data_IF_555682250869
#
_entry.id   IF_555682250869
#
_cell.length_a   1.000
_cell.length_b   1.000
_cell.length_c   1.000
_cell.angle_alpha   90.00
_cell.angle_beta   90.00
_cell.angle_gamma   90.00
#
_symmetry.space_group_name_H-M   'P 1'
#
loop_
_entity.id
_entity.type
_entity.pdbx_description
1 polymer ?
#
# COMPACT_ATOMS: atom_id res chain seq x y z
N UNK A 1 8.32 17.68 1.38
CA UNK A 1 8.01 18.05 3.27
C UNK A 1 7.24 19.18 3.25
N UNK A 2 6.28 18.61 4.03
CA UNK A 2 5.71 20.31 4.57
C UNK A 2 6.67 21.26 5.78
N UNK A 3 6.93 22.12 4.73
CA UNK A 3 7.74 23.13 5.53
C UNK A 3 7.70 23.50 7.45
N UNK A 4 6.91 23.38 7.49
CA UNK A 4 6.19 23.79 9.21
C UNK A 4 7.21 22.65 9.96
N UNK A 5 7.41 21.09 9.42
CA UNK A 5 7.52 20.10 10.05
C UNK A 5 8.62 20.11 11.15
N UNK A 6 9.33 20.63 11.00
CA UNK A 6 11.08 20.81 11.56
C UNK A 6 10.68 21.99 13.23
N UNK A 7 10.27 22.93 12.23
CA UNK A 7 9.89 24.00 13.39
C UNK A 7 8.60 23.04 14.50
N UNK A 8 7.63 22.79 13.94
CA UNK A 8 7.19 21.91 15.06
C UNK A 8 7.63 20.97 15.74
N UNK A 9 8.68 20.05 15.49
CA UNK A 9 9.23 19.18 16.05
C UNK A 9 10.23 20.27 17.15
N UNK A 10 10.82 21.19 16.93
CA UNK A 10 11.22 22.28 18.20
C UNK A 10 10.62 22.95 18.99
N UNK A 11 9.25 22.78 18.47
CA UNK A 11 8.15 23.45 19.47
C UNK A 11 7.99 22.69 20.55
N UNK A 12 7.39 21.34 19.97
CA UNK A 12 7.43 20.12 20.71
C UNK A 12 8.96 19.38 21.55
N UNK A 13 9.78 19.16 20.99
CA UNK A 13 10.84 18.46 21.60
C UNK A 13 11.83 19.75 22.58
N UNK A 14 11.54 21.20 21.92
CA UNK A 14 12.64 22.03 22.57
C UNK A 14 14.44 21.89 21.40
N UNK A 15 14.85 23.02 22.11
CA UNK A 15 16.21 22.89 21.27
C UNK A 15 16.95 21.25 21.65
N UNK A 16 18.05 21.12 20.93
CA UNK A 16 18.76 20.51 21.00
C UNK A 16 20.42 20.24 20.36
N UNK A 17 21.20 19.68 20.76
CA UNK A 17 22.81 19.32 20.45
C UNK A 17 22.37 18.90 19.34
N UNK A 18 21.81 17.90 18.62
CA UNK A 18 21.97 16.91 17.60
C UNK A 18 20.85 17.64 16.26
N UNK A 19 21.23 17.72 15.16
CA UNK A 19 20.77 17.95 13.82
C UNK A 19 19.20 17.44 13.77
N UNK A 20 18.25 17.62 13.11
CA UNK A 20 16.99 17.45 13.14
C UNK A 20 16.97 16.93 11.63
N UNK A 21 17.39 15.86 11.32
CA UNK A 21 16.92 14.76 10.32
C UNK A 21 15.57 14.60 9.77
N UNK A 22 15.61 14.47 8.43
CA UNK A 22 13.61 14.32 7.81
C UNK A 22 13.93 13.20 6.73
N UNK A 23 12.71 12.85 7.04
CA UNK A 23 12.67 11.49 6.16
C UNK A 23 10.87 11.52 5.27
N UNK A 24 11.11 10.73 4.01
CA UNK A 24 9.73 10.55 4.00
C UNK A 24 9.47 9.27 3.44
N UNK A 25 8.18 8.47 3.48
CA UNK A 25 8.20 7.18 2.61
C UNK A 25 6.83 7.73 1.81
N UNK A 26 6.53 6.64 1.11
CA UNK A 26 5.48 6.85 -0.08
C UNK A 26 4.14 6.48 0.69
N UNK A 27 3.48 6.28 0.53
CA UNK A 27 2.21 5.29 0.14
C UNK A 27 2.14 4.74 -1.14
N UNK A 28 1.14 3.83 -0.83
CA UNK A 28 1.35 3.05 -2.56
C UNK A 28 -0.30 2.70 -2.86
N UNK A 29 -0.63 3.10 -4.19
CA UNK A 29 -1.22 2.36 -4.70
C UNK A 29 -0.89 1.37 -5.61
N UNK A 30 -1.67 0.04 -5.71
CA UNK A 30 -1.87 -1.32 -6.49
C UNK A 30 -2.83 -0.66 -7.80
N UNK A 31 -1.97 -0.48 -8.78
CA UNK A 31 -2.42 -0.63 -10.05
C UNK A 31 -3.21 -1.55 -10.76
N UNK A 32 -3.05 -2.74 -10.73
CA UNK A 32 -3.16 -4.36 -10.90
C UNK A 32 -3.02 -5.62 -10.07
N UNK A 33 -3.00 -6.31 -10.35
CA UNK A 33 -3.09 -7.75 -9.14
C UNK A 33 -3.59 -7.37 -8.07
N UNK A 34 -4.81 -7.48 -7.95
CA UNK A 34 -5.32 -7.74 -6.51
C UNK A 34 -5.47 -8.72 -6.13
N UNK A 35 -5.53 -9.20 -5.12
CA UNK A 35 -6.05 -10.47 -4.47
C UNK A 35 -4.45 -11.68 -5.07
N UNK A 36 -4.04 -11.70 -5.54
CA UNK A 36 -2.81 -12.60 -6.66
C UNK A 36 -1.27 -12.61 -5.54
N UNK A 37 -1.16 -11.61 -4.68
CA UNK A 37 0.28 -11.53 -3.85
C UNK A 37 0.10 -12.73 -3.07
N UNK A 38 -0.80 -13.46 -2.29
CA UNK A 38 -0.77 -14.33 -1.86
C UNK A 38 -1.07 -15.76 -2.14
N UNK A 39 -1.48 -15.69 -3.87
CA UNK A 39 -1.52 -17.00 -4.49
C UNK A 39 -0.46 -16.94 -5.50
N UNK A 40 0.90 -16.69 -5.30
CA UNK A 40 1.83 -16.38 -6.18
C UNK A 40 1.65 -15.73 -7.67
N UNK A 41 1.42 -14.61 -7.68
CA UNK A 41 1.14 -13.66 -8.28
C UNK A 41 1.80 -12.25 -8.86
N UNK A 42 1.86 -11.93 -9.66
CA UNK A 42 2.26 -10.57 -10.33
C UNK A 42 1.64 -9.65 -9.61
N UNK A 43 1.91 -8.75 -9.28
CA UNK A 43 1.38 -7.62 -8.83
C UNK A 43 2.19 -6.40 -9.87
N UNK A 44 0.99 -5.34 -9.20
CA UNK A 44 1.66 -3.86 -10.22
C UNK A 44 1.48 -2.77 -9.46
N UNK A 45 2.50 -2.28 -8.59
CA UNK A 45 2.02 -1.25 -7.50
C UNK A 45 2.84 0.17 -7.89
N UNK A 46 2.45 0.89 -7.64
CA UNK A 46 3.55 2.34 -7.60
C UNK A 46 3.41 2.99 -5.88
N UNK A 47 4.66 3.31 -5.71
CA UNK A 47 4.32 4.64 -4.83
C UNK A 47 4.08 5.69 -5.12
N UNK A 48 3.07 6.44 -3.95
CA UNK A 48 2.32 7.21 -4.94
C UNK A 48 2.85 8.52 -3.88
N UNK A 49 2.27 10.11 -4.49
CA UNK A 49 3.13 11.17 -3.64
C UNK A 49 2.37 11.45 -2.65
N UNK A 50 1.49 11.21 -2.17
CA UNK A 50 0.93 11.12 -1.08
C UNK A 50 1.80 10.33 0.26
N UNK A 51 2.39 10.35 1.40
CA UNK A 51 3.03 9.80 2.65
C UNK A 51 3.11 10.34 4.01
N UNK A 52 4.08 9.73 4.39
CA UNK A 52 4.68 10.19 5.90
C UNK A 52 5.75 10.73 5.58
N UNK A 53 5.88 11.97 6.42
CA UNK A 53 6.64 12.36 6.81
C UNK A 53 7.55 12.50 7.96
N UNK A 54 8.63 12.42 8.31
CA UNK A 54 9.18 12.04 10.02
C UNK A 54 10.35 13.25 10.03
N UNK A 55 10.59 13.89 11.28
CA UNK A 55 11.21 14.70 11.31
C UNK A 55 12.08 14.04 12.86
N UNK A 56 12.98 13.63 12.61
CA UNK A 56 14.37 13.17 14.01
C UNK A 56 15.33 13.66 14.61
N UNK A 57 15.62 13.22 15.78
CA UNK A 57 16.70 13.75 15.92
C UNK A 57 17.27 12.61 17.57
N UNK A 58 18.44 12.33 17.35
CA UNK A 58 19.03 11.60 18.22
C UNK A 58 18.95 11.99 19.54
N UNK A 59 18.91 11.40 20.58
CA UNK A 59 19.12 11.78 22.27
C UNK A 59 20.41 11.42 22.95
N UNK A 60 21.04 11.79 23.97
CA UNK A 60 21.91 11.12 25.04
C UNK A 60 21.48 9.52 25.64
N UNK A 61 20.07 9.74 25.65
CA UNK A 61 19.71 8.89 26.26
C UNK A 61 19.81 7.68 25.67
N UNK A 62 18.47 6.20 26.09
CA UNK A 62 18.39 5.46 25.41
C UNK A 62 16.46 5.57 25.62
N UNK A 63 15.97 5.98 25.45
CA UNK A 63 14.36 6.65 24.92
C UNK A 63 14.55 7.06 23.70
N UNK A 64 13.40 6.09 23.00
CA UNK A 64 12.72 6.56 21.94
C UNK A 64 11.14 7.25 22.43
N UNK A 65 11.28 8.56 21.60
CA UNK A 65 9.94 9.05 22.04
C UNK A 65 9.09 9.34 20.09
N UNK A 66 7.87 9.01 20.10
CA UNK A 66 7.21 8.83 18.94
C UNK A 66 6.19 9.87 19.17
N UNK A 67 5.77 10.71 17.97
CA UNK A 67 4.77 11.49 18.33
C UNK A 67 4.13 12.16 16.95
N UNK A 68 2.87 11.93 16.83
CA UNK A 68 1.98 12.12 15.26
C UNK A 68 1.20 13.46 15.76
N UNK A 69 1.83 14.49 14.08
CA UNK A 69 0.78 15.70 14.54
C UNK A 69 -0.62 15.40 13.96
N UNK A 70 -0.86 14.32 13.64
CA UNK A 70 -2.31 13.61 13.33
C UNK A 70 -3.21 12.71 14.63
N UNK A 71 -2.54 12.20 15.60
CA UNK A 71 -2.86 11.56 16.92
C UNK A 71 -2.09 12.10 18.06
N UNK A 72 -3.09 12.41 18.97
CA UNK A 72 -2.79 12.70 20.47
C UNK A 72 -1.89 11.61 21.16
N UNK A 73 -1.68 10.55 20.93
CA UNK A 73 -0.98 9.39 21.91
C UNK A 73 0.55 9.10 21.73
N UNK A 74 1.28 9.85 22.38
CA UNK A 74 2.50 10.20 22.52
C UNK A 74 3.12 8.95 22.93
N UNK A 75 3.88 8.26 22.16
CA UNK A 75 4.48 6.89 22.81
C UNK A 75 5.99 7.04 22.78
N UNK A 76 6.81 6.20 24.18
CA UNK A 76 7.62 5.81 24.69
C UNK A 76 8.42 4.63 24.46
N UNK A 77 9.45 4.44 24.19
CA UNK A 77 10.00 3.11 23.81
C UNK A 77 11.49 2.81 24.66
N UNK A 78 11.90 1.96 25.76
CA UNK A 78 13.17 2.51 26.13
C UNK A 78 13.59 0.87 25.77
N UNK A 79 14.67 1.53 25.03
CA UNK A 79 15.43 0.48 24.26
C UNK A 79 16.48 -0.24 25.43
N UNK A 80 16.66 0.07 26.43
CA UNK A 80 16.97 -0.64 27.08
C UNK A 80 16.70 -2.30 27.96
N UNK A 81 14.96 -2.44 27.73
CA UNK A 81 14.10 -2.99 27.53
C UNK A 81 13.55 -4.30 26.42
N UNK A 82 13.36 -5.29 26.87
CA UNK A 82 12.58 -5.88 25.67
C UNK A 82 11.24 -5.23 25.26
N UNK A 83 11.30 -4.92 23.89
CA UNK A 83 10.49 -4.43 23.14
C UNK A 83 9.85 -5.58 22.64
N UNK A 84 8.29 -5.65 23.46
CA UNK A 84 7.18 -6.32 23.10
C UNK A 84 6.11 -5.68 22.57
N UNK A 85 5.11 -6.23 22.00
CA UNK A 85 4.06 -5.99 22.05
C UNK A 85 3.19 -5.30 22.83
N UNK A 86 1.98 -4.24 22.48
CA UNK A 86 1.51 -3.32 23.54
C UNK A 86 0.68 -2.60 23.13
N UNK A 87 -0.15 -3.33 23.82
CA UNK A 87 -1.85 -2.65 23.15
C UNK A 87 -2.25 -1.43 23.75
N UNK A 88 -1.32 -0.84 24.61
CA UNK A 88 -1.47 0.72 25.32
C UNK A 88 -0.92 1.54 24.15
N UNK A 89 0.01 1.08 23.25
CA UNK A 89 1.21 1.64 22.37
C UNK A 89 0.08 2.16 21.43
N UNK A 90 -1.20 1.45 20.67
CA UNK A 90 -1.98 1.85 19.61
C UNK A 90 -0.68 1.51 18.55
N UNK A 91 -1.15 2.70 17.42
CA UNK A 91 -0.10 2.93 16.29
C UNK A 91 1.56 3.01 16.78
N UNK A 92 2.06 3.15 17.60
CA UNK A 92 3.14 2.88 17.78
C UNK A 92 3.86 1.82 18.11
N UNK A 93 3.11 0.31 17.75
CA UNK A 93 3.47 -0.57 17.34
C UNK A 93 4.15 -1.22 16.43
N UNK A 94 3.95 -0.08 15.40
CA UNK A 94 4.24 -0.76 14.14
C UNK A 94 5.86 0.01 14.21
N UNK A 95 6.42 1.32 14.30
CA UNK A 95 7.38 1.73 14.33
C UNK A 95 8.34 0.91 15.94
N UNK A 96 7.66 -0.07 16.78
CA UNK A 96 8.02 -0.64 17.87
C UNK A 96 8.53 -2.26 17.16
N UNK A 97 7.68 -2.73 16.68
CA UNK A 97 8.02 -4.05 15.70
C UNK A 97 9.40 -3.81 15.27
N UNK A 98 9.49 -2.65 14.21
CA UNK A 98 10.50 -2.35 13.31
C UNK A 98 12.01 -2.37 14.21
N UNK A 99 12.07 -1.17 15.13
CA UNK A 99 13.39 -1.21 16.15
C UNK A 99 13.31 -2.65 16.84
N UNK A 100 12.57 -3.72 16.86
CA UNK A 100 12.79 -4.77 18.03
C UNK A 100 13.49 -5.73 16.82
N UNK A 101 12.99 -5.39 15.28
CA UNK A 101 14.01 -6.20 14.19
C UNK A 101 15.52 -5.82 13.62
N UNK A 102 15.44 -4.68 14.00
CA UNK A 102 16.52 -3.91 14.05
C UNK A 102 17.67 -4.11 15.22
N UNK A 103 17.43 -4.21 16.03
CA UNK A 103 18.04 -5.02 17.42
C UNK A 103 18.50 -5.88 17.35
N UNK A 104 17.39 -6.87 16.99
CA UNK A 104 17.73 -8.48 16.87
C UNK A 104 19.13 -8.58 15.21
N UNK A 105 19.03 -7.90 14.79
CA UNK A 105 20.23 -7.95 13.62
C UNK A 105 21.39 -7.11 14.20
N UNK A 106 21.45 -6.62 14.84
CA UNK A 106 22.71 -6.20 16.23
C UNK A 106 22.62 -5.09 15.50
N UNK A 107 21.39 -3.75 15.11
CA UNK A 107 22.19 -2.85 14.69
C UNK A 107 21.93 -1.85 16.15
N UNK A 108 22.75 -0.78 16.28
CA UNK A 108 23.47 0.13 17.22
C UNK A 108 22.45 1.41 17.51
N UNK A 109 21.27 0.74 18.29
CA UNK A 109 19.99 1.94 18.22
C UNK A 109 20.54 2.96 19.31
N UNK A 110 19.70 4.07 18.95
CA UNK A 110 20.48 5.28 20.08
C UNK A 110 18.74 6.24 20.21
N UNK A 111 18.90 6.35 21.81
CA UNK A 111 17.76 7.49 22.01
C UNK A 111 17.31 8.24 20.43
N UNK A 112 16.10 8.54 20.73
CA UNK A 112 15.45 9.28 19.45
C UNK A 112 14.23 10.15 19.30
N UNK A 113 14.31 11.18 19.18
CA UNK A 113 12.90 12.04 19.41
C UNK A 113 12.32 12.07 17.55
N UNK A 114 11.15 11.66 17.52
CA UNK A 114 10.49 11.58 16.24
C UNK A 114 9.19 11.81 16.10
N UNK A 115 8.75 12.87 15.30
CA UNK A 115 7.49 13.31 14.58
C UNK A 115 7.13 12.93 13.44
N UNK A 116 5.90 12.57 13.41
CA UNK A 116 5.77 11.97 12.00
C UNK A 116 4.59 12.98 11.72
N UNK A 117 4.39 13.30 10.77
CA UNK A 117 2.88 13.59 9.88
C UNK A 117 2.61 12.77 8.41
N UNK A 118 1.20 13.45 8.06
CA UNK A 118 0.61 12.10 7.05
C UNK A 118 -0.06 12.57 6.14
N UNK A 119 0.12 12.58 4.71
CA UNK A 119 -0.91 13.28 3.58
C UNK A 119 -1.55 12.05 3.18
N UNK A 120 -1.71 10.85 4.15
CA UNK A 120 -2.37 9.69 3.88
C UNK A 120 -3.43 9.64 4.43
N UNK A 121 -4.95 9.40 3.46
CA UNK A 121 -6.13 9.46 4.01
C UNK A 121 -6.16 8.20 5.17
N UNK A 122 -6.96 8.92 6.01
CA UNK A 122 -6.94 7.24 7.20
C UNK A 122 -8.19 6.41 6.98
N UNK A 123 -7.35 5.08 6.87
CA UNK A 123 -8.24 4.12 6.90
C UNK A 123 -8.77 4.03 5.00
N UNK A 124 -7.62 4.46 4.27
CA UNK A 124 -8.07 4.74 3.03
C UNK A 124 -7.36 3.32 1.83
N UNK A 125 -6.29 2.45 2.46
CA UNK A 125 -6.07 1.28 2.46
C UNK A 125 -5.04 1.49 1.36
N UNK A 126 -4.10 3.08 1.64
CA UNK A 126 -3.19 2.97 0.62
C UNK A 126 -1.37 2.62 1.78
N UNK A 127 -1.56 1.90 2.57
CA UNK A 127 0.12 1.37 3.06
C UNK A 127 0.38 2.05 3.96
N UNK A 128 -0.59 2.81 4.71
CA UNK A 128 0.01 3.49 5.76
C UNK A 128 0.55 3.15 7.33
N UNK A 129 0.52 1.28 7.50
CA UNK A 129 1.39 1.06 7.95
C UNK A 129 2.71 0.34 7.35
N UNK A 130 2.69 0.02 5.91
CA UNK A 130 4.22 -0.07 5.31
C UNK A 130 5.08 0.99 5.27
N UNK A 131 3.99 2.07 5.37
CA UNK A 131 4.98 3.77 4.87
C UNK A 131 6.10 3.98 6.60
N UNK A 132 4.27 3.65 7.77
CA UNK A 132 5.17 4.08 9.02
C UNK A 132 6.48 2.68 9.33
N UNK A 133 6.10 1.72 8.85
CA UNK A 133 7.19 0.97 8.96
C UNK A 133 8.60 1.13 8.33
N UNK A 134 8.54 1.35 6.97
CA UNK A 134 9.99 1.67 6.07
C UNK A 134 10.30 2.52 6.17
N UNK A 135 9.75 3.27 6.94
CA UNK A 135 9.91 5.30 7.26
C UNK A 135 10.94 5.17 8.42
N UNK A 136 10.14 4.04 9.56
CA UNK A 136 11.13 3.86 10.71
C UNK A 136 12.35 2.96 10.52
N UNK A 137 12.47 1.72 9.62
CA UNK A 137 13.44 1.00 9.12
C UNK A 137 14.50 1.76 8.54
N UNK A 138 14.51 2.69 7.63
CA UNK A 138 15.39 4.02 6.77
C UNK A 138 15.79 4.24 7.76
N UNK A 139 14.48 5.58 8.47
CA UNK A 139 15.14 6.65 9.40
C UNK A 139 16.53 6.27 10.72
N UNK A 140 16.11 4.87 11.21
CA UNK A 140 17.12 4.28 12.08
C UNK A 140 18.04 3.57 11.89
N UNK A 141 18.33 3.30 10.51
CA UNK A 141 19.30 2.89 9.91
C UNK A 141 20.35 4.20 9.62
N UNK A 142 19.83 4.88 9.05
CA UNK A 142 20.09 6.10 8.68
C UNK A 142 21.08 6.93 9.81
N UNK A 143 20.06 6.90 11.30
CA UNK A 143 20.87 7.69 12.62
C UNK A 143 21.69 6.51 13.11
N UNK A 144 21.24 5.21 13.09
CA UNK A 144 22.43 4.53 13.89
C UNK A 144 24.05 4.54 12.66
N UNK A 145 23.75 5.24 11.57
CA UNK A 145 25.39 5.11 10.43
C UNK A 145 25.31 3.72 10.00
N UNK A 146 24.04 2.72 10.17
CA UNK A 146 24.46 1.53 9.33
C UNK A 146 23.95 1.59 7.64
N UNK A 147 24.46 0.50 7.52
CA UNK A 147 24.02 0.45 5.85
C UNK A 147 22.60 0.47 5.51
N UNK A 148 22.04 1.48 4.94
CA UNK A 148 20.61 1.92 4.44
C UNK A 148 20.34 1.41 3.45
N UNK A 149 21.28 1.19 2.09
CA UNK A 149 21.33 1.01 0.59
C UNK A 149 20.03 0.06 0.08
N UNK A 150 20.71 -1.09 1.21
CA UNK A 150 20.00 -2.60 0.75
C UNK A 150 18.09 -2.66 1.11
N UNK A 151 17.27 -1.35 0.30
CA UNK A 151 15.71 -1.14 0.07
C UNK A 151 14.72 -2.75 0.24
N UNK A 152 15.52 -3.73 -0.02
CA UNK A 152 14.97 -4.90 -0.48
C UNK A 152 15.19 -5.64 0.84
N UNK A 153 15.75 -5.50 1.50
CA UNK A 153 16.01 -5.39 2.78
C UNK A 153 15.24 -4.76 4.14
N UNK A 154 15.50 -3.88 4.16
CA UNK A 154 14.40 -3.02 4.37
C UNK A 154 13.24 -3.35 4.30
N UNK A 155 12.51 -3.52 3.39
CA UNK A 155 10.91 -4.01 3.29
C UNK A 155 10.60 -5.47 3.62
N UNK A 156 11.69 -6.34 3.30
CA UNK A 156 11.42 -7.43 3.93
C UNK A 156 11.08 -7.86 6.17
N UNK A 157 12.26 -6.90 6.14
CA UNK A 157 12.51 -6.81 8.02
C UNK A 157 10.89 -6.02 7.99
N UNK A 158 10.86 -4.54 7.33
CA UNK A 158 9.18 -4.42 7.93
C UNK A 158 8.27 -5.47 7.96
N UNK A 159 8.00 -6.47 6.74
CA UNK A 159 6.87 -7.41 6.56
C UNK A 159 7.44 -8.01 7.50
N UNK A 160 8.58 -8.95 8.09
CA UNK A 160 8.45 -9.68 9.03
C UNK A 160 7.67 -8.68 10.68
N UNK A 161 8.53 -7.54 10.51
CA UNK A 161 7.73 -6.90 11.74
C UNK A 161 6.35 -6.76 12.03
N UNK A 162 5.50 -7.25 10.78
CA UNK A 162 4.16 -6.12 10.50
C UNK A 162 3.37 -8.08 10.69
N UNK A 163 4.42 -9.50 10.21
CA UNK A 163 3.58 -10.11 10.77
C UNK A 163 3.61 -11.33 11.85
N UNK A 164 5.12 -10.94 12.33
CA UNK A 164 5.15 -11.05 13.63
C UNK A 164 5.22 -10.88 14.72
N UNK A 165 5.15 -9.03 14.94
CA UNK A 165 5.08 -8.22 15.83
C UNK A 165 3.27 -7.54 16.06
N UNK A 166 2.91 -7.15 14.62
CA UNK A 166 1.75 -6.95 15.07
C UNK A 166 0.44 -8.12 14.66
N UNK A 167 1.07 -9.50 14.16
CA UNK A 167 0.20 -10.35 13.91
C UNK A 167 -0.70 -9.84 12.65
N UNK A 168 -0.49 -9.38 11.65
CA UNK A 168 -0.98 -9.12 10.50
C UNK A 168 -0.61 -9.77 9.63
N UNK A 169 -1.08 -10.90 8.99
CA UNK A 169 -0.27 -12.06 8.15
C UNK A 169 -0.31 -11.00 6.47
N UNK A 170 0.52 -10.50 6.28
CA UNK A 170 0.27 -9.57 4.86
C UNK A 170 1.56 -9.84 3.67
N UNK A 171 0.95 -9.48 2.51
CA UNK A 171 1.89 -10.07 1.74
C UNK A 171 3.20 -9.42 1.72
N UNK A 172 4.55 -9.12 0.40
CA UNK A 172 5.54 -8.19 0.31
C UNK A 172 4.99 -6.76 -0.18
N UNK A 173 4.12 -6.83 -1.26
CA UNK A 173 4.07 -5.89 -1.83
C UNK A 173 3.93 -4.18 -1.20
N UNK A 174 3.41 -4.32 -0.32
CA UNK A 174 3.35 -2.64 0.12
C UNK A 174 4.52 -2.05 0.71
N UNK A 175 5.39 -3.03 1.28
CA UNK A 175 6.69 -2.86 1.53
C UNK A 175 7.32 -2.22 0.37
N UNK A 176 7.41 -3.88 -0.22
CA UNK A 176 8.24 -3.13 -1.53
C UNK A 176 7.40 -2.06 -2.48
N UNK A 177 6.77 -1.71 -2.50
CA UNK A 177 5.95 -0.92 -3.38
C UNK A 177 6.55 0.70 -2.65
N UNK A 178 6.61 0.63 -1.49
CA UNK A 178 6.80 1.81 -0.27
C UNK A 178 8.23 1.96 -0.41
N UNK A 179 9.05 0.86 -0.43
CA UNK A 179 10.73 0.78 -0.07
C UNK A 179 11.60 1.12 -1.47
N UNK A 180 11.15 0.96 -2.40
CA UNK A 180 11.53 0.40 -3.82
C UNK A 180 11.29 1.22 -4.72
N UNK A 181 9.68 2.03 -4.77
CA UNK A 181 9.51 3.31 -5.56
C UNK A 181 10.70 3.68 -6.02
N UNK A 182 10.15 4.22 -7.50
CA UNK A 182 10.43 4.87 -8.35
C UNK A 182 9.66 5.99 -9.19
N UNK A 183 9.99 7.23 -9.43
CA UNK A 183 9.58 8.31 -9.92
C UNK A 183 9.11 7.87 -11.43
N UNK A 184 8.19 8.42 -11.87
CA UNK A 184 7.59 8.08 -13.27
C UNK A 184 7.67 6.45 -13.62
N UNK A 185 7.42 5.61 -12.49
CA UNK A 185 7.61 3.76 -12.38
C UNK A 185 6.15 3.37 -11.39
N UNK A 186 6.10 1.74 -12.34
CA UNK A 186 5.20 0.80 -11.27
C UNK A 186 6.24 -0.15 -10.92
N UNK A 187 5.92 -1.21 -10.13
CA UNK A 187 6.89 -2.25 -9.62
C UNK A 187 5.96 -3.12 -10.16
N UNK A 188 6.48 -3.87 -11.08
CA UNK A 188 5.73 -5.30 -11.90
C UNK A 188 6.92 -6.54 -10.79
N UNK A 189 6.04 -6.73 -9.89
CA UNK A 189 6.92 -7.35 -8.45
C UNK A 189 5.91 -9.00 -8.64
N UNK A 190 6.58 -10.02 -8.91
CA UNK A 190 6.56 -11.50 -8.50
C UNK A 190 6.33 -11.69 -7.21
N UNK A 191 5.67 -11.61 -6.53
CA UNK A 191 5.55 -11.72 -5.15
C UNK A 191 6.18 -13.51 -4.47
N UNK A 192 6.23 -14.58 -5.63
CA UNK A 192 6.94 -15.94 -5.01
C UNK A 192 8.49 -15.86 -5.30
N UNK A 193 8.75 -15.03 -6.28
CA UNK A 193 10.49 -15.05 -6.39
C UNK A 193 10.93 -13.62 -5.76
N UNK A 194 10.21 -12.95 -5.38
CA UNK A 194 10.49 -11.25 -5.19
C UNK A 194 11.22 -10.44 -6.72
N UNK A 195 11.49 -10.94 -7.41
CA UNK A 195 12.18 -10.62 -8.33
C UNK A 195 10.92 -9.29 -8.51
N UNK A 196 11.55 -8.08 -9.05
CA UNK A 196 10.71 -6.96 -9.80
C UNK A 196 11.22 -6.46 -11.10
N UNK A 197 10.80 -5.60 -11.84
CA UNK A 197 10.67 -4.83 -13.01
C UNK A 197 10.51 -3.28 -12.90
N UNK A 198 10.97 -2.06 -13.05
CA UNK A 198 9.81 -1.20 -13.15
C UNK A 198 9.55 -1.14 -14.58
N UNK A 199 8.17 -0.36 -14.53
CA UNK A 199 6.95 -0.22 -15.88
C UNK A 199 6.92 1.38 -15.50
N UNK A 200 7.18 1.81 -16.99
CA UNK A 200 7.75 3.34 -17.25
C UNK A 200 5.75 3.64 -16.97
N UNK A 201 5.02 4.52 -16.12
CA UNK A 201 4.36 5.21 -15.97
C UNK A 201 4.02 6.41 -16.86
N UNK A 202 3.87 6.10 -18.31
CA UNK A 202 3.88 7.47 -19.10
C UNK A 202 2.41 8.02 -19.20
N UNK A 203 1.91 8.70 -18.36
CA UNK A 203 0.47 8.96 -18.28
C UNK A 203 0.46 10.14 -19.21
N UNK A 204 1.50 10.79 -19.86
CA UNK A 204 0.90 12.40 -20.73
C UNK A 204 0.01 13.13 -19.96
N UNK A 205 -1.16 13.23 -20.94
CA UNK A 205 -2.07 14.42 -20.37
C UNK A 205 -3.08 13.57 -19.20
N UNK A 206 -2.89 12.43 -18.40
CA UNK A 206 -3.55 11.83 -17.79
C UNK A 206 -3.01 11.81 -16.41
N UNK A 207 -3.95 11.77 -15.07
CA UNK A 207 -2.84 11.37 -13.98
C UNK A 207 -3.85 9.85 -13.21
N UNK A 208 -3.27 9.56 -12.16
CA UNK A 208 -4.28 8.79 -11.38
C UNK A 208 -5.04 9.73 -10.28
N UNK A 209 -6.09 9.29 -9.94
CA UNK A 209 -7.16 10.19 -9.30
C UNK A 209 -7.45 9.03 -8.10
N UNK A 210 -7.13 9.05 -7.41
CA UNK A 210 -7.01 8.24 -5.61
C UNK A 210 -8.73 8.65 -5.56
N UNK A 211 -9.82 7.20 -5.21
CA UNK A 211 -10.91 8.20 -5.10
C UNK A 211 -11.30 7.29 -3.76
N UNK A 212 -11.10 8.21 -2.41
CA UNK A 212 -11.86 7.39 -1.21
C UNK A 212 -13.39 7.31 -0.69
N UNK A 213 -13.50 6.14 -0.49
CA UNK A 213 -15.34 6.02 -0.47
C UNK A 213 -15.58 6.67 0.97
N UNK A 214 -14.49 7.06 1.84
CA UNK A 214 -14.82 7.72 3.19
C UNK A 214 -15.83 6.34 4.14
N UNK A 215 -15.85 5.36 3.62
CA UNK A 215 -16.25 4.09 4.20
C UNK A 215 -15.03 3.69 4.60
N UNK A 216 -15.43 3.28 5.92
CA UNK A 216 -14.14 2.68 7.24
C UNK A 216 -14.48 0.85 6.73
N UNK A 217 -12.98 0.17 6.66
CA UNK A 217 -12.47 -0.96 6.79
C UNK A 217 -13.06 -1.88 7.98
N UNK A 218 -14.62 -1.90 8.78
CA UNK A 218 -14.40 -2.43 10.26
C UNK A 218 -14.30 -3.81 9.95
N UNK A 219 -14.53 -4.88 8.41
CA UNK A 219 -14.79 -5.85 8.63
C UNK A 219 -13.68 -6.20 7.34
N UNK A 220 -12.70 -5.70 7.17
CA UNK A 220 -11.73 -6.20 6.30
C UNK A 220 -10.72 -7.17 6.06
N UNK A 221 -10.44 -7.75 7.32
CA UNK A 221 -9.37 -8.39 7.96
C UNK A 221 -9.88 -9.90 8.20
N UNK A 222 -10.87 -10.11 8.42
CA UNK A 222 -11.66 -11.13 8.74
C UNK A 222 -12.21 -11.99 7.39
N UNK A 223 -12.47 -10.88 6.62
CA UNK A 223 -13.07 -11.51 4.94
C UNK A 223 -12.03 -11.39 3.99
N UNK A 224 -10.79 -10.63 4.23
CA UNK A 224 -9.44 -11.01 3.76
C UNK A 224 -8.96 -12.62 3.69
N UNK A 225 -9.03 -12.66 5.26
CA UNK A 225 -8.94 -14.12 5.69
C UNK A 225 -9.79 -15.04 4.94
N UNK A 226 -10.47 -14.92 4.91
CA UNK A 226 -12.05 -15.66 4.71
C UNK A 226 -11.54 -15.86 2.85
N UNK A 227 -11.24 -14.85 2.17
CA UNK A 227 -10.70 -14.87 0.65
C UNK A 227 -9.40 -15.73 0.44
N UNK A 228 -8.61 -15.52 1.26
CA UNK A 228 -7.16 -16.57 1.63
C UNK A 228 -7.24 -18.08 1.65
N UNK A 229 -8.51 -18.27 2.88
CA UNK A 229 -8.77 -19.87 2.86
C UNK A 229 -9.44 -20.11 1.87
N UNK A 230 -10.28 -20.13 1.16
CA UNK A 230 -10.82 -20.18 -0.01
C UNK A 230 -10.18 -20.61 -1.43
N UNK A 231 -9.08 -19.80 -1.50
CA UNK A 231 -7.79 -19.78 -2.39
C UNK A 231 -7.08 -21.24 -2.27
N UNK A 232 -6.39 -21.19 -1.17
CA UNK A 232 -6.45 -22.78 -0.16
C UNK A 232 -7.20 -23.74 -0.47
N UNK A 233 -7.74 -23.76 -0.05
CA UNK A 233 -9.29 -24.78 -0.31
C UNK A 233 -9.06 -25.09 -1.63
N UNK A 234 -9.08 -24.22 -2.54
CA UNK A 234 -9.29 -24.90 -4.41
C UNK A 234 -7.39 -25.34 -4.46
N UNK A 235 -6.34 -24.80 -3.95
CA UNK A 235 -5.13 -25.50 -4.48
C UNK A 235 -5.27 -27.66 -3.61
N UNK A 236 -6.42 -27.00 -2.95
CA UNK A 236 -6.08 -28.58 -1.77
C UNK A 236 -7.11 -29.68 -2.91
N UNK A 237 -8.23 -29.35 -3.25
CA UNK A 237 -9.02 -29.85 -4.25
C UNK A 237 -8.08 -30.07 -5.28
N UNK A 238 -7.09 -29.31 -6.03
CA UNK A 238 -6.55 -29.40 -6.97
C UNK A 238 -5.76 -30.87 -6.34
N UNK A 239 -5.27 -31.14 -5.55
CA UNK A 239 -4.30 -31.91 -5.26
C UNK A 239 -3.18 -32.37 -5.99
N UNK A 240 -2.62 -33.27 -6.79
CA UNK A 240 -1.94 -33.57 -7.64
C UNK A 240 -1.69 -32.44 -8.58
N UNK A 241 -2.54 -31.96 -9.13
CA UNK A 241 -2.77 -31.18 -10.77
C UNK A 241 -2.39 -29.92 -9.96
N UNK A 242 -2.02 -29.46 -8.64
CA UNK A 242 -1.82 -28.09 -8.06
C UNK A 242 -0.61 -27.26 -8.10
N UNK A 243 -0.47 -26.13 -8.89
CA UNK A 243 0.96 -25.50 -8.88
C UNK A 243 1.29 -25.31 -7.93
N UNK A 244 2.84 -25.95 -7.94
CA UNK A 244 3.81 -25.40 -6.63
C UNK A 244 3.98 -23.96 -6.22
N UNK A 245 3.32 -23.35 -7.58
CA UNK A 245 4.44 -21.82 -7.03
C UNK A 245 3.08 -20.69 -7.11
N UNK A 246 1.52 -21.74 -6.07
CA UNK A 246 0.47 -20.64 -6.64
C UNK A 246 -0.68 -20.72 -7.49
N UNK A 247 -1.78 -20.49 -6.89
CA UNK A 247 -3.26 -20.98 -7.57
C UNK A 247 -3.38 -19.89 -8.91
N UNK A 248 -2.80 -19.01 -8.75
CA UNK A 248 -2.24 -18.33 -10.38
C UNK A 248 -1.56 -19.20 -11.68
N UNK A 249 -1.17 -20.07 -11.46
CA UNK A 249 -0.74 -21.14 -12.12
C UNK A 249 -1.58 -22.57 -12.64
N UNK A 250 -2.25 -22.62 -12.21
CA UNK A 250 -3.55 -23.48 -11.61
C UNK A 250 -4.03 -23.68 -13.71
N UNK A 251 -4.29 -24.91 -14.18
CA UNK A 251 -5.09 -24.60 -15.59
C UNK A 251 -6.28 -24.24 -15.01
N UNK A 252 -7.22 -23.75 -15.96
CA UNK A 252 -9.02 -23.48 -15.59
C UNK A 252 -9.46 -25.10 -15.94
N UNK A 253 -9.17 -25.72 -16.99
CA UNK A 253 -8.99 -27.19 -17.15
C UNK A 253 -9.50 -28.02 -15.62
N UNK A 254 -8.40 -27.83 -14.86
CA UNK A 254 -7.88 -28.63 -13.67
C UNK A 254 -9.12 -28.12 -12.31
N UNK A 255 -8.92 -26.59 -12.34
CA UNK A 255 -9.99 -26.39 -11.47
C UNK A 255 -11.55 -26.48 -12.16
N UNK A 256 -12.15 -27.03 -12.74
CA UNK A 256 -13.31 -27.45 -13.39
C UNK A 256 -13.72 -28.74 -13.33
N UNK A 257 -12.36 -29.60 -12.79
CA UNK A 257 -12.84 -30.92 -13.49
C UNK A 257 -12.40 -31.27 -11.83
N UNK A 258 -11.82 -30.63 -10.95
CA UNK A 258 -11.76 -31.14 -9.31
C UNK A 258 -12.52 -30.38 -8.48
N UNK A 259 -12.53 -28.98 -9.27
CA UNK A 259 -13.20 -28.06 -8.32
C UNK A 259 -15.22 -27.98 -8.48
N UNK A 260 -15.68 -28.76 -7.05
CA UNK A 260 -17.36 -28.59 -7.76
C UNK A 260 -18.28 -27.36 -7.22
N UNK A 261 -17.69 -26.52 -6.17
CA UNK A 261 -18.52 -25.20 -5.56
C UNK A 261 -18.13 -24.23 -6.68
N UNK A 262 -19.04 -23.69 -6.33
CA UNK A 262 -19.17 -22.43 -7.64
C UNK A 262 -18.47 -21.11 -7.13
N UNK A 263 -18.71 -21.01 -5.62
CA UNK A 263 -17.96 -19.88 -4.95
C UNK A 263 -16.33 -20.31 -5.28
N UNK A 264 -15.91 -21.29 -4.87
CA UNK A 264 -14.27 -21.71 -5.01
C UNK A 264 -13.82 -21.36 -7.19
N UNK A 265 -14.98 -22.34 -7.44
CA UNK A 265 -14.64 -21.62 -9.27
C UNK A 265 -14.36 -20.32 -9.52
N UNK A 266 -15.00 -19.26 -8.75
CA UNK A 266 -15.00 -17.87 -9.28
C UNK A 266 -13.81 -17.08 -8.44
N UNK A 267 -13.53 -17.64 -7.22
CA UNK A 267 -12.45 -17.13 -6.83
C UNK A 267 -10.92 -17.44 -7.54
N UNK A 268 -10.90 -18.76 -8.12
CA UNK A 268 -9.91 -19.12 -8.97
C UNK A 268 -10.25 -18.59 -10.65
N UNK A 269 -11.47 -18.47 -10.75
CA UNK A 269 -11.31 -17.33 -12.42
C UNK A 269 -10.48 -15.96 -11.84
N UNK A 270 -10.90 -15.57 -11.08
CA UNK A 270 -10.61 -13.99 -10.30
C UNK A 270 -8.82 -14.06 -10.77
N UNK A 271 -8.60 -15.35 -9.65
CA UNK A 271 -7.16 -15.19 -9.43
C UNK A 271 -6.12 -15.46 -10.96
N UNK A 272 -7.11 -16.55 -11.94
CA UNK A 272 -6.17 -16.51 -12.84
C UNK A 272 -6.34 -15.84 -13.82
N UNK A 273 -7.40 -14.48 -14.09
CA UNK A 273 -7.54 -14.27 -14.79
C UNK A 273 -6.74 -12.92 -14.76
N UNK A 274 -6.79 -12.51 -13.13
CA UNK A 274 -6.31 -11.51 -12.84
C UNK A 274 -4.57 -11.64 -13.12
N UNK A 275 -3.89 -12.60 -12.88
CA UNK A 275 -2.50 -13.10 -13.54
C UNK A 275 -2.28 -12.72 -14.91
N UNK A 276 -3.09 -13.28 -16.02
CA UNK A 276 -2.90 -12.83 -17.17
C UNK A 276 -3.33 -10.69 -17.45
N UNK A 277 -4.29 -10.14 -16.55
CA UNK A 277 -4.56 -9.10 -16.81
C UNK A 277 -3.18 -8.05 -16.21
N UNK A 278 -2.50 -8.46 -15.14
CA UNK A 278 -1.19 -7.76 -14.98
C UNK A 278 -0.39 -8.13 -15.94
N UNK A 279 -0.11 -9.08 -16.82
CA UNK A 279 0.62 -9.15 -18.31
C UNK A 279 0.38 -8.40 -18.97
N UNK A 280 -0.74 -8.47 -19.23
CA UNK A 280 -1.40 -7.51 -20.25
C UNK A 280 -1.19 -6.15 -20.02
N UNK A 281 -1.28 -5.45 -18.98
CA UNK A 281 -1.67 -4.35 -18.58
C UNK A 281 -0.22 -3.83 -18.45
N UNK A 282 0.96 -4.21 -17.65
CA UNK A 282 2.41 -4.26 -18.17
C UNK A 282 2.87 -3.61 -19.99
N UNK A 283 2.40 -4.77 -20.76
CA UNK A 283 2.65 -4.29 -22.23
C UNK A 283 1.75 -3.47 -22.64
N UNK A 284 0.57 -2.97 -22.21
CA UNK A 284 0.02 -1.86 -22.58
C UNK A 284 0.37 -0.43 -22.39
N UNK A 285 0.56 -0.64 -20.69
CA UNK A 285 1.24 0.82 -20.21
C UNK A 285 2.79 0.52 -20.52
N UNK A 286 3.51 -0.26 -20.60
CA UNK A 286 5.29 0.13 -21.53
C UNK A 286 4.94 0.54 -22.88
N UNK A 287 3.93 0.36 -23.87
CA UNK A 287 3.32 0.67 -24.80
C UNK A 287 2.76 1.96 -25.40
N UNK A 288 2.71 2.80 -24.04
CA UNK A 288 1.59 4.00 -23.90
C UNK A 288 0.39 3.79 -24.01
N UNK A 289 -0.22 2.90 -24.51
CA UNK A 289 -1.83 2.60 -24.53
C UNK A 289 -2.44 2.93 -23.15
N UNK A 290 -2.96 4.07 -23.07
CA UNK A 290 -3.73 4.45 -21.94
C UNK A 290 -5.05 4.07 -22.03
N UNK A 291 -5.54 3.56 -23.42
CA UNK A 291 -7.41 3.46 -23.49
C UNK A 291 -7.26 1.92 -23.02
N UNK A 292 -6.06 1.07 -23.85
CA UNK A 292 -5.88 -0.36 -23.23
C UNK A 292 -6.20 -0.42 -21.98
N UNK A 293 -4.79 0.09 -21.27
CA UNK A 293 -4.92 -0.24 -19.67
C UNK A 293 -6.02 0.04 -18.96
N UNK A 294 -6.61 1.39 -19.39
CA UNK A 294 -8.00 1.97 -18.76
C UNK A 294 -9.09 0.73 -18.77
N UNK A 295 -9.26 0.44 -19.75
CA UNK A 295 -9.81 -0.94 -19.96
C UNK A 295 -9.48 -2.38 -18.95
N UNK A 296 -8.44 -2.38 -18.97
CA UNK A 296 -8.01 -3.12 -18.09
C UNK A 296 -8.10 -3.10 -16.38
N UNK A 297 -8.45 -2.00 -16.38
CA UNK A 297 -8.20 -1.24 -14.58
C UNK A 297 -10.09 -1.55 -15.05
N UNK A 298 -10.99 -1.63 -15.84
CA UNK A 298 -11.93 -1.61 -15.45
C UNK A 298 -12.57 -3.00 -15.52
N UNK A 299 -12.07 -4.06 -16.33
CA UNK A 299 -12.06 -5.54 -16.07
C UNK A 299 -11.68 -6.05 -15.17
N UNK A 300 -10.65 -5.30 -14.49
CA UNK A 300 -10.32 -6.09 -12.93
C UNK A 300 -11.35 -5.50 -12.14
N UNK A 301 -11.98 -4.45 -11.97
CA UNK A 301 -12.74 -4.45 -11.13
C UNK A 301 -13.74 -5.02 -11.56
N UNK A 302 -14.33 -5.41 -12.34
CA UNK A 302 -15.18 -6.20 -12.78
C UNK A 302 -15.29 -7.64 -11.90
N UNK A 303 -14.31 -7.87 -12.16
CA UNK A 303 -13.69 -9.71 -11.39
C UNK A 303 -13.67 -9.39 -10.08
N UNK A 304 -13.63 -8.70 -9.24
CA UNK A 304 -13.01 -8.54 -8.21
C UNK A 304 -14.66 -7.93 -7.67
N UNK A 305 -15.55 -7.34 -8.17
CA UNK A 305 -16.75 -7.39 -7.99
C UNK A 305 -17.48 -8.64 -8.01
N UNK A 306 -17.37 -8.88 -8.82
CA UNK A 306 -18.64 -10.53 -9.63
C UNK A 306 -17.57 -12.08 -8.96
N UNK A 307 -16.18 -12.05 -9.47
CA UNK A 307 -16.00 -13.13 -8.97
C UNK A 307 -14.64 -13.34 -7.99
N UNK A 308 -14.58 -12.39 -7.45
CA UNK A 308 -13.76 -12.52 -6.03
C UNK A 308 -14.91 -11.46 -4.81
N UNK A 309 -16.07 -10.37 -5.37
CA UNK A 309 -16.82 -10.10 -4.71
C UNK A 309 -16.15 -9.69 -3.33
N UNK A 310 -15.64 -8.19 -3.45
CA UNK A 310 -14.63 -8.04 -2.35
C UNK A 310 -14.40 -6.00 -2.58
N UNK A 311 -15.67 -5.75 -3.35
CA UNK A 311 -16.00 -4.36 -3.64
C UNK A 311 -17.27 -3.48 -2.98
N UNK A 312 -17.94 -4.33 -3.28
CA UNK A 312 -19.47 -3.79 -2.15
C UNK A 312 -20.16 -2.38 -3.02
N UNK A 313 -21.18 -2.12 -2.35
CA UNK A 313 -21.86 -1.07 -2.70
C UNK A 313 -20.90 0.56 -3.08
N UNK A 314 -20.16 0.47 -2.03
CA UNK A 314 -19.63 1.70 -2.12
C UNK A 314 -18.27 1.93 -3.21
N UNK A 315 -17.79 0.99 -2.97
CA UNK A 315 -17.22 0.74 -4.43
C UNK A 315 -17.59 0.78 -5.66
N UNK A 316 -18.51 -0.32 -5.67
CA UNK A 316 -19.31 -0.14 -6.57
C UNK A 316 -19.45 0.88 -7.30
N UNK A 317 -20.37 2.20 -6.36
CA UNK A 317 -21.19 3.43 -7.63
C UNK A 317 -19.86 4.31 -6.97
N UNK A 318 -18.74 4.58 -6.29
CA UNK A 318 -17.90 5.36 -6.84
C UNK A 318 -17.39 5.20 -8.10
N UNK A 319 -16.93 3.86 -8.78
CA UNK A 319 -16.20 3.14 -9.96
C UNK A 319 -17.35 3.82 -10.98
N UNK A 320 -18.32 3.28 -10.86
CA UNK A 320 -19.57 3.39 -11.69
C UNK A 320 -19.67 4.77 -11.98
N UNK A 321 -19.67 6.08 -11.11
CA UNK A 321 -19.98 7.21 -11.17
C UNK A 321 -18.79 7.74 -11.81
N UNK A 322 -16.97 7.59 -11.88
CA UNK A 322 -16.14 7.49 -12.23
C UNK A 322 -16.07 7.06 -14.40
N UNK A 323 -16.51 5.81 -13.89
CA UNK A 323 -16.07 5.38 -15.73
C UNK A 323 -17.55 6.26 -16.77
N UNK A 324 -18.94 6.64 -15.84
CA UNK A 324 -19.83 7.07 -16.69
C UNK A 324 -19.35 8.93 -16.82
N UNK A 325 -18.06 9.51 -16.55
CA UNK A 325 -17.47 10.73 -16.43
C UNK A 325 -16.61 11.07 -17.72
N UNK A 326 -16.67 11.98 -18.32
CA UNK A 326 -15.84 12.47 -19.63
C UNK A 326 -14.51 12.33 -18.90
N UNK A 327 -13.62 11.94 -19.66
CA UNK A 327 -12.11 11.98 -19.25
C UNK A 327 -11.00 10.85 -18.59
N UNK A 328 -12.33 10.35 -17.92
CA UNK A 328 -11.62 9.07 -17.52
C UNK A 328 -11.67 7.52 -18.41
N UNK A 329 -10.71 7.46 -18.84
CA UNK A 329 -10.08 6.12 -19.55
C UNK A 329 -10.91 4.59 -18.70
N UNK A 330 -10.95 4.55 -17.92
CA UNK A 330 -10.70 3.96 -16.75
C UNK A 330 -11.02 3.86 -14.96
N UNK A 331 -11.45 2.75 -14.50
CA UNK A 331 -11.32 3.07 -13.04
C UNK A 331 -11.45 1.29 -12.46
N UNK A 332 -11.50 1.64 -11.07
CA UNK A 332 -10.79 0.34 -10.22
C UNK A 332 -11.26 0.44 -8.36
N UNK A 333 -11.30 -0.23 -7.87
CA UNK A 333 -11.06 -0.61 -6.66
C UNK A 333 -9.29 -0.93 -6.20
N UNK A 334 -8.86 -0.75 -5.21
CA UNK A 334 -7.20 -0.47 -4.98
C UNK A 334 -7.28 -0.93 -3.60
N UNK A 335 -6.21 -2.10 -3.39
CA UNK A 335 -5.80 -2.95 -2.46
C UNK A 335 -6.54 -3.73 -1.54
N UNK A 336 -7.33 -4.08 -0.09
CA UNK A 336 -8.11 -5.53 0.05
C UNK A 336 -9.55 -5.37 -0.12
N UNK A 337 -10.02 -4.12 -0.48
CA UNK A 337 -11.25 -4.04 -0.70
C UNK A 337 -12.20 -3.75 0.73
N UNK A 338 -13.65 -3.73 0.62
CA UNK A 338 -14.30 -3.77 1.80
C UNK A 338 -14.94 -2.68 2.50
N UNK A 339 -14.14 -1.38 1.10
CA UNK A 339 -14.42 -0.02 1.14
C UNK A 339 -13.14 0.07 1.09
N UNK A 340 -12.54 1.74 1.55
CA UNK A 340 -11.16 2.19 0.82
C UNK A 340 -11.57 3.09 -0.28
N UNK A 341 -10.31 3.12 -1.11
CA UNK A 341 -10.24 3.63 -2.12
C UNK A 341 -10.46 3.06 -3.62
N UNK A 342 -10.53 3.68 -4.22
CA UNK A 342 -10.59 3.67 -5.84
C UNK A 342 -9.65 4.51 -6.68
N UNK A 343 -9.17 3.84 -7.78
CA UNK A 343 -8.32 4.88 -8.27
C UNK A 343 -8.87 4.77 -10.42
N UNK A 344 -8.71 6.17 -10.59
CA UNK A 344 -9.41 6.22 -11.65
C UNK A 344 -7.63 6.74 -12.80
N UNK A 345 -8.06 6.75 -14.11
CA UNK A 345 -7.12 7.17 -15.05
C UNK A 345 -7.78 8.43 -15.71
N UNK A 346 -7.53 9.70 -15.33
CA UNK A 346 -8.09 10.94 -15.96
C UNK A 346 -7.52 11.74 -16.62
N UNK A 347 -7.65 12.02 -17.67
CA UNK A 347 -7.24 13.77 -18.27
C UNK A 347 -7.37 14.18 -17.43
N UNK A 348 -6.05 15.14 -17.32
CA UNK A 348 -6.08 15.85 -16.71
C UNK A 348 -6.52 17.63 -16.29
N UNK A 349 -6.59 17.81 -17.25
CA UNK A 349 -7.67 19.06 -18.02
C UNK A 349 -9.15 18.77 -17.19
N UNK A 350 -9.74 17.96 -17.07
CA UNK A 350 -10.91 17.13 -16.94
C UNK A 350 -11.51 16.45 -15.17
N UNK A 351 -10.25 17.13 -14.49
CA UNK A 351 -9.97 16.74 -13.38
C UNK A 351 -11.16 17.36 -12.29
N UNK A 352 -11.32 18.29 -12.30
CA UNK A 352 -12.30 19.64 -12.03
C UNK A 352 -13.34 19.15 -11.80
N UNK A 353 -14.15 19.42 -13.04
CA UNK A 353 -15.65 18.19 -13.45
C UNK A 353 -15.65 17.09 -13.47
N UNK A 354 -14.54 16.05 -13.32
CA UNK A 354 -14.40 14.83 -12.42
C UNK A 354 -15.06 14.87 -11.33
N UNK A 355 -14.09 15.31 -10.65
CA UNK A 355 -14.32 15.42 -8.98
C UNK A 355 -15.74 15.86 -8.90
N UNK A 356 -16.23 16.59 -9.38
CA UNK A 356 -17.55 17.20 -9.16
C UNK A 356 -18.39 15.90 -9.63
N UNK A 357 -18.93 15.59 -10.54
CA UNK A 357 -19.68 14.67 -11.32
C UNK A 357 -19.43 13.75 -10.28
N UNK A 358 -18.07 12.90 -10.29
CA UNK A 358 -18.39 11.66 -9.10
C UNK A 358 -18.58 11.93 -7.79
N UNK A 359 -18.10 13.33 -7.29
CA UNK A 359 -18.76 13.44 -5.58
C UNK A 359 -20.49 13.03 -6.18
N UNK A 360 -20.95 13.98 -6.71
CA UNK A 360 -22.32 14.23 -6.80
C UNK A 360 -23.06 12.83 -7.14
N UNK A 361 -22.83 12.28 -8.38
CA UNK A 361 -23.42 10.81 -8.20
C UNK A 361 -23.09 9.74 -7.17
N UNK A 362 -21.79 9.82 -6.37
CA UNK A 362 -21.94 9.18 -5.24
C UNK A 362 -21.98 9.56 -4.03
N UNK A 363 -22.71 10.87 -3.52
CA UNK A 363 -23.33 11.36 -2.61
C UNK A 363 -24.65 10.88 -2.65
N UNK A 364 -25.71 11.08 -3.82
CA UNK A 364 -26.82 10.83 -4.45
C UNK A 364 -26.99 9.10 -4.34
N UNK A 365 -26.09 8.18 -4.41
CA UNK A 365 -26.40 6.76 -4.35
C UNK A 365 -25.88 6.08 -3.01
N UNK A 366 -25.09 6.82 -2.32
CA UNK A 366 -24.58 6.46 -1.17
C UNK A 366 -25.17 6.98 0.20
N UNK A 367 -25.39 8.50 -0.01
CA UNK A 367 -24.86 9.43 0.83
C UNK A 367 -23.92 9.86 2.09
N UNK A 368 -22.91 9.74 1.42
CA UNK A 368 -21.26 9.87 1.68
C UNK A 368 -20.66 10.22 1.08
N UNK A 369 -20.00 11.17 1.44
CA UNK A 369 -19.08 12.41 0.73
C UNK A 369 -18.05 11.77 0.56
N UNK A 370 -17.36 11.62 -0.66
CA UNK A 370 -15.62 11.24 -1.03
C UNK A 370 -14.79 12.26 -1.12
N UNK A 371 -13.40 11.53 -1.38
CA UNK A 371 -12.25 12.45 -1.01
C UNK A 371 -11.44 12.25 -2.20
N UNK A 372 -11.08 13.12 -2.64
CA UNK A 372 -9.75 12.74 -4.43
C UNK A 372 -8.62 13.59 -3.97
N UNK A 373 -8.08 12.85 -4.51
CA UNK A 373 -6.00 12.97 -4.18
C UNK A 373 -5.90 12.46 -6.05
N UNK A 374 -5.18 13.71 -6.89
CA UNK A 374 -4.32 13.30 -7.44
C UNK A 374 -3.05 13.25 -7.12
N UNK A 375 -2.29 11.69 -7.57
CA UNK A 375 -1.52 11.80 -7.33
C UNK A 375 -0.24 10.69 -8.68
N UNK A 376 1.21 10.98 -8.63
CA UNK A 376 1.75 10.18 -9.71
C UNK A 376 2.90 9.71 -9.02
N UNK A 377 3.10 8.38 -10.01
CA UNK A 377 4.19 7.26 -9.53
C UNK A 377 5.84 8.36 -8.95
N UNK A 378 6.19 8.02 -7.58
CA UNK A 378 7.19 8.90 -6.80
C UNK A 378 8.36 7.83 -6.36
N UNK A 379 9.21 8.82 -6.06
CA UNK A 379 10.02 7.73 -5.61
C UNK A 379 9.70 7.16 -3.80
N UNK A 380 10.66 5.71 -3.66
CA UNK A 380 10.52 5.04 -2.20
C UNK A 380 10.75 6.10 -1.30
N UNK A 381 11.09 5.12 0.10
CA UNK A 381 11.49 5.63 0.80
C UNK A 381 13.24 6.58 1.26
N UNK A 382 13.28 7.97 1.83
CA UNK A 382 14.48 8.41 1.17
C UNK A 382 14.55 9.72 2.09
N UNK A 383 16.01 9.99 2.38
CA UNK A 383 16.17 11.21 3.36
C UNK A 383 15.70 12.43 2.61
N UNK A 384 14.86 13.21 3.03
CA UNK A 384 14.44 14.73 2.31
C UNK A 384 15.42 15.39 2.58
N UNK A 385 16.63 16.05 1.80
CA UNK A 385 17.16 16.99 2.09
C UNK A 385 16.65 18.66 2.02
N UNK A 386 16.84 19.60 2.89
CA UNK A 386 16.52 20.65 2.96
C UNK A 386 17.14 21.25 1.74
N UNK A 387 16.54 21.46 0.60
CA UNK A 387 17.15 22.25 -0.65
C UNK A 387 16.72 23.96 -0.10
N UNK A 388 18.20 24.59 0.45
CA UNK A 388 18.08 26.04 0.88
C UNK A 388 17.64 26.60 0.31
#
# INVERSE_FOLDING_TARGET
MPPFLAQEFVHLYGPGDHEVRSFFAPGRANLIGEHIDYNGGLVMPAAVTLGIAAACRLRSDHLVRLHSSDDPLAVEIDLDRPIEPDPARGWGNYPAGVLRELFLQGVDLKGTDVLFTTTLPQGAGLSSSAAMEVLTAFSFLALAKAPASDLRAIALLCQKAENQFIGVNCGIMDQFAVALGKEDCALLLDCESQEYHYVPVALGAHALVIMNTSRQRRLADSKYNERRAECDAVLQLLGADAPRNGLVHALWSDVLCHVSDPVLRRRARHVISEQVRVEQACRVLAAGDLAAFGRLLTESHASLRDDYEVTGPHLDAIVSAALQTPGCLGARMTGAGFGGCAIALVEQAEIPDFTALVQSAYLAATGLEPAFYVTHAADGVHETTRKG
#
